data_IF_032993359072
#
_entry.id   IF_032993359072
#
_cell.length_a   1.000
_cell.length_b   1.000
_cell.length_c   1.000
_cell.angle_alpha   90.00
_cell.angle_beta   90.00
_cell.angle_gamma   90.00
#
_symmetry.space_group_name_H-M   'P 1'
#
loop_
_entity.id
_entity.type
_entity.pdbx_description
1 polymer ?
#
# COMPACT_ATOMS: atom_id res chain seq x y z
N UNK A 1 -6.79 -32.91 -20.78
CA UNK A 1 -6.54 -31.49 -20.33
C UNK A 1 -4.77 -31.70 -20.08
N UNK A 2 -4.39 -30.23 -20.21
CA UNK A 2 -2.66 -29.99 -19.71
C UNK A 2 -2.66 -30.51 -18.27
N UNK A 3 -1.54 -31.23 -17.73
CA UNK A 3 -1.09 -31.14 -16.68
C UNK A 3 -1.90 -29.97 -15.76
N UNK A 4 -2.12 -30.02 -14.51
CA UNK A 4 -2.35 -29.02 -13.43
C UNK A 4 -1.40 -28.00 -13.67
N UNK A 5 0.31 -28.23 -13.54
CA UNK A 5 1.25 -27.44 -13.42
C UNK A 5 0.83 -26.91 -15.30
N UNK A 6 0.79 -26.95 -16.03
CA UNK A 6 0.99 -26.39 -17.34
C UNK A 6 -0.43 -25.02 -17.19
N UNK A 7 -1.68 -25.45 -16.81
CA UNK A 7 -2.19 -24.44 -16.33
C UNK A 7 -1.99 -23.54 -15.21
N UNK A 8 -1.40 -23.78 -14.24
CA UNK A 8 -1.14 -23.10 -13.76
C UNK A 8 -0.19 -21.83 -14.16
N UNK A 9 1.21 -22.68 -14.66
CA UNK A 9 1.69 -21.67 -15.60
C UNK A 9 1.63 -20.80 -16.46
N UNK A 10 0.13 -21.42 -17.62
CA UNK A 10 -0.46 -20.23 -18.46
C UNK A 10 -1.04 -19.59 -17.64
N UNK A 11 -1.88 -19.68 -16.32
CA UNK A 11 -2.65 -18.65 -15.73
C UNK A 11 -1.62 -17.84 -15.20
N UNK A 12 -0.60 -17.71 -14.53
CA UNK A 12 0.74 -16.97 -14.08
C UNK A 12 1.28 -16.26 -15.35
N UNK A 13 1.49 -16.85 -16.21
CA UNK A 13 1.77 -16.16 -17.40
C UNK A 13 0.80 -15.01 -17.98
N UNK A 14 -0.48 -14.90 -17.98
CA UNK A 14 -1.35 -14.59 -17.83
C UNK A 14 -2.03 -13.33 -16.98
N UNK A 15 -1.26 -13.07 -15.83
CA UNK A 15 -1.17 -12.44 -14.72
C UNK A 15 -0.26 -11.32 -14.97
N UNK A 16 1.04 -12.12 -15.71
CA UNK A 16 2.09 -10.77 -15.43
C UNK A 16 1.99 -10.62 -16.64
N UNK A 17 1.43 -10.91 -17.77
CA UNK A 17 1.53 -10.16 -18.83
C UNK A 17 0.11 -9.53 -19.86
N UNK A 18 -1.05 -9.67 -19.38
CA UNK A 18 -2.02 -9.54 -19.70
C UNK A 18 -2.86 -8.58 -18.35
N UNK A 19 -2.84 -9.40 -17.75
CA UNK A 19 -3.82 -8.59 -16.37
C UNK A 19 -3.04 -7.55 -15.53
N UNK A 20 -2.01 -7.68 -15.89
CA UNK A 20 -0.56 -6.25 -15.82
C UNK A 20 -0.76 -7.01 -13.83
N UNK A 21 -0.48 -8.08 -12.98
CA UNK A 21 -0.57 -8.57 -11.78
C UNK A 21 0.83 -8.02 -11.27
N UNK A 22 0.84 -7.12 -10.22
CA UNK A 22 2.08 -7.22 -8.95
C UNK A 22 2.84 -8.55 -8.94
N UNK A 23 4.09 -8.39 -8.95
CA UNK A 23 4.77 -9.66 -8.65
C UNK A 23 4.64 -10.16 -7.18
N UNK A 24 4.06 -9.38 -6.61
CA UNK A 24 3.68 -10.07 -5.15
C UNK A 24 2.75 -10.33 -5.09
N UNK A 25 1.70 -10.12 -6.29
CA UNK A 25 0.06 -10.86 -6.14
C UNK A 25 0.47 -12.27 -7.34
N UNK A 26 1.53 -11.94 -8.13
CA UNK A 26 1.63 -13.66 -8.99
C UNK A 26 2.42 -14.46 -7.77
N UNK A 27 3.44 -14.16 -7.50
CA UNK A 27 4.17 -15.04 -6.14
C UNK A 27 2.74 -15.49 -5.59
N UNK A 28 1.92 -14.69 -4.68
CA UNK A 28 1.04 -14.95 -3.98
C UNK A 28 0.09 -16.09 -4.44
N UNK A 29 -0.43 -15.69 -5.37
CA UNK A 29 -1.10 -16.62 -6.17
C UNK A 29 -0.44 -18.23 -6.64
N UNK A 30 0.63 -17.83 -6.76
CA UNK A 30 1.96 -19.26 -6.92
C UNK A 30 1.93 -20.06 -5.73
N UNK A 31 2.15 -19.44 -4.88
CA UNK A 31 2.00 -20.36 -3.39
C UNK A 31 0.44 -20.58 -2.91
N UNK A 32 -0.85 -20.11 -3.10
CA UNK A 32 -1.84 -21.01 -2.67
C UNK A 32 -2.15 -21.75 -4.07
N UNK A 33 -1.75 -21.67 -5.12
CA UNK A 33 -2.40 -23.05 -5.99
C UNK A 33 -1.60 -24.15 -5.87
N UNK A 34 0.24 -23.49 -5.35
CA UNK A 34 0.83 -24.94 -5.36
C UNK A 34 0.31 -25.91 -3.72
N UNK A 35 -0.43 -24.76 -2.92
CA UNK A 35 -0.66 -25.25 -1.18
C UNK A 35 -1.86 -26.09 -2.00
N UNK A 36 -2.99 -25.69 -2.79
CA UNK A 36 -4.20 -26.21 -3.00
C UNK A 36 -3.76 -27.69 -3.79
N UNK A 37 -3.02 -27.53 -4.76
CA UNK A 37 -2.39 -28.51 -5.95
C UNK A 37 -2.17 -29.83 -4.81
N UNK A 38 -1.52 -29.29 -4.08
CA UNK A 38 -0.76 -30.26 -3.25
C UNK A 38 -1.67 -30.90 -1.94
N UNK A 39 -2.49 -30.61 -1.53
CA UNK A 39 -3.86 -30.92 -0.79
C UNK A 39 -4.62 -31.80 -1.45
N UNK A 40 -5.10 -31.30 -2.80
CA UNK A 40 -5.91 -31.93 -3.81
C UNK A 40 -4.92 -33.23 -4.27
N UNK A 41 -3.76 -33.36 -4.71
CA UNK A 41 -3.34 -34.66 -5.40
C UNK A 41 -3.36 -35.77 -4.03
N UNK A 42 -2.45 -35.03 -2.90
CA UNK A 42 -2.72 -36.02 -1.60
C UNK A 42 -4.00 -36.71 -1.31
N UNK A 43 -4.85 -35.80 -1.09
CA UNK A 43 -6.36 -36.46 -1.17
C UNK A 43 -6.96 -37.59 -2.34
N UNK A 44 -6.54 -37.41 -3.47
CA UNK A 44 -6.81 -38.07 -4.60
C UNK A 44 -6.38 -39.18 -4.92
N UNK A 45 -4.91 -39.10 -4.50
CA UNK A 45 -3.70 -40.15 -4.32
C UNK A 45 -2.97 -40.50 -6.21
N UNK A 46 -3.74 -38.89 -7.25
CA UNK A 46 -3.46 -38.94 -8.41
C UNK A 46 -3.24 -37.39 -8.38
N UNK A 47 -2.15 -37.15 -9.90
CA UNK A 47 -2.47 -35.84 -10.10
C UNK A 47 -3.74 -35.15 -10.49
N UNK A 48 -3.53 -33.67 -9.40
CA UNK A 48 -4.80 -32.99 -10.20
C UNK A 48 -5.08 -32.71 -11.54
N UNK A 49 -6.33 -32.91 -12.00
CA UNK A 49 -6.76 -32.44 -12.99
C UNK A 49 -8.34 -31.51 -13.03
N UNK A 50 -7.94 -30.42 -13.36
CA UNK A 50 -9.11 -29.40 -12.83
C UNK A 50 -10.32 -29.52 -13.68
N UNK A 51 -11.10 -29.24 -12.68
CA UNK A 51 -12.77 -30.02 -13.16
C UNK A 51 -13.78 -29.07 -12.71
N UNK A 52 -14.96 -29.72 -13.23
CA UNK A 52 -16.31 -28.75 -12.47
C UNK A 52 -16.44 -29.68 -11.13
N UNK A 53 -16.02 -30.68 -11.01
CA UNK A 53 -15.76 -31.79 -9.71
C UNK A 53 -15.59 -30.94 -8.37
N UNK A 54 -14.51 -29.83 -8.70
CA UNK A 54 -13.52 -29.57 -7.71
C UNK A 54 -14.07 -28.69 -6.17
N UNK A 55 -15.44 -28.89 -6.42
CA UNK A 55 -16.02 -27.76 -5.11
C UNK A 55 -15.57 -28.21 -3.40
N UNK A 56 -15.74 -29.34 -3.46
CA UNK A 56 -15.46 -30.20 -2.30
C UNK A 56 -13.88 -30.37 -1.48
N UNK A 57 -13.24 -30.54 -3.10
CA UNK A 57 -11.48 -30.14 -2.82
C UNK A 57 -11.44 -28.83 -2.31
N UNK A 58 -11.85 -28.14 -2.84
CA UNK A 58 -11.50 -26.26 -2.60
C UNK A 58 -12.25 -26.27 -0.83
N UNK A 59 -13.00 -26.96 -0.56
CA UNK A 59 -14.03 -26.52 0.63
C UNK A 59 -12.94 -27.36 1.54
N UNK A 60 -12.90 -28.44 1.41
CA UNK A 60 -11.47 -29.35 2.36
C UNK A 60 -10.11 -28.54 2.55
N UNK A 61 -9.42 -28.08 1.79
CA UNK A 61 -8.28 -27.26 1.39
C UNK A 61 -8.64 -26.21 2.47
N UNK A 62 -9.81 -25.16 2.04
CA UNK A 62 -9.93 -24.42 2.94
C UNK A 62 -10.37 -24.43 4.76
N UNK A 63 -10.79 -25.32 4.91
CA UNK A 63 -11.24 -25.79 6.20
C UNK A 63 -9.99 -26.29 7.01
N UNK A 64 -8.78 -26.89 5.92
CA UNK A 64 -7.65 -27.35 6.41
C UNK A 64 -6.77 -26.07 6.82
N UNK A 65 -6.95 -25.02 5.87
CA UNK A 65 -5.93 -23.71 6.47
C UNK A 65 -6.66 -23.32 7.83
N UNK A 66 -8.06 -23.14 8.01
CA UNK A 66 -8.44 -22.69 8.94
C UNK A 66 -8.04 -23.60 10.21
N UNK A 67 -8.16 -24.76 10.09
CA UNK A 67 -7.49 -25.80 11.47
C UNK A 67 -6.57 -25.78 11.37
N UNK A 68 -4.99 -25.49 10.74
CA UNK A 68 -3.98 -24.90 10.50
C UNK A 68 -3.67 -23.40 11.98
N UNK A 69 -4.94 -22.40 11.46
CA UNK A 69 -4.95 -21.65 12.51
C UNK A 69 -5.04 -20.18 11.49
N UNK A 70 -5.01 -20.26 10.21
CA UNK A 70 -5.32 -19.09 9.37
C UNK A 70 -6.53 -17.92 9.73
N UNK A 71 -5.89 -17.09 9.68
CA UNK A 71 -6.78 -16.07 9.85
C UNK A 71 -7.79 -15.90 8.74
N UNK A 72 -9.45 -15.96 9.21
CA UNK A 72 -10.27 -16.08 7.76
C UNK A 72 -10.27 -15.23 6.48
N UNK A 73 -9.50 -13.92 6.83
CA UNK A 73 -8.94 -12.80 6.01
C UNK A 73 -8.00 -13.39 5.06
N UNK A 74 -7.17 -14.28 5.36
CA UNK A 74 -6.03 -14.94 4.65
C UNK A 74 -7.02 -16.16 3.94
N UNK A 75 -7.53 -16.83 4.77
CA UNK A 75 -8.05 -18.20 3.85
C UNK A 75 -9.10 -17.23 3.02
N UNK A 76 -9.92 -15.92 3.00
CA UNK A 76 -10.40 -15.54 2.42
C UNK A 76 -9.63 -15.58 1.02
N UNK A 77 -8.54 -14.70 0.94
CA UNK A 77 -7.51 -14.36 0.03
C UNK A 77 -6.79 -15.77 -0.54
N UNK A 78 -6.80 -16.60 0.17
CA UNK A 78 -6.51 -18.06 -0.69
C UNK A 78 -7.60 -18.72 -1.72
N UNK A 79 -8.70 -18.39 -0.91
CA UNK A 79 -10.31 -18.55 -1.62
C UNK A 79 -9.87 -17.42 -3.08
N UNK A 80 -9.52 -16.58 -3.52
CA UNK A 80 -9.37 -15.57 -4.37
C UNK A 80 -8.83 -15.88 -5.73
N UNK A 81 -7.30 -16.14 -4.56
CA UNK A 81 -6.17 -16.68 -5.60
C UNK A 81 -7.08 -18.58 -6.32
N UNK A 82 -7.44 -19.05 -6.16
CA UNK A 82 -8.08 -20.32 -6.79
C UNK A 82 -9.07 -20.11 -7.22
N UNK A 83 -10.18 -18.87 -6.84
CA UNK A 83 -11.27 -18.61 -7.73
C UNK A 83 -11.16 -17.93 -9.10
N UNK A 84 -9.69 -17.14 -9.02
CA UNK A 84 -9.11 -16.61 -10.63
C UNK A 84 -8.14 -17.47 -11.16
N UNK A 85 -7.97 -18.44 -10.79
CA UNK A 85 -7.89 -19.88 -11.57
C UNK A 85 -8.40 -19.99 -12.42
N UNK A 86 -9.75 -21.08 -11.77
CA UNK A 86 -10.92 -21.56 -12.21
C UNK A 86 -11.30 -20.60 -13.32
N UNK A 87 -11.50 -19.04 -12.76
CA UNK A 87 -12.15 -17.82 -13.72
C UNK A 87 -11.21 -18.15 -14.90
N UNK A 88 -9.75 -18.09 -14.55
CA UNK A 88 -8.94 -18.31 -16.41
C UNK A 88 -9.27 -19.81 -17.23
N UNK A 89 -9.33 -20.65 -16.31
CA UNK A 89 -10.01 -21.85 -16.96
C UNK A 89 -11.19 -21.97 -17.94
N UNK A 90 -11.92 -21.37 -16.66
CA UNK A 90 -13.31 -21.09 -17.76
C UNK A 90 -13.02 -20.26 -18.93
N UNK A 91 -12.33 -18.83 -18.85
CA UNK A 91 -11.68 -18.14 -20.01
C UNK A 91 -11.24 -18.59 -21.10
N UNK A 92 -10.33 -19.71 -20.97
CA UNK A 92 -9.56 -20.73 -21.95
C UNK A 92 -10.52 -21.89 -22.42
N UNK A 93 -11.51 -22.07 -21.95
CA UNK A 93 -12.62 -23.19 -22.32
C UNK A 93 -11.79 -24.60 -22.28
N UNK A 94 -10.79 -24.62 -21.05
CA UNK A 94 -10.72 -25.73 -20.63
C UNK A 94 -11.54 -26.35 -19.04
N UNK A 95 -13.00 -25.35 -18.96
CA UNK A 95 -13.87 -26.30 -18.15
C UNK A 95 -14.76 -24.96 -18.60
N UNK A 96 -16.10 -26.11 -18.57
CA UNK A 96 -17.51 -25.26 -18.94
C UNK A 96 -18.48 -24.58 -18.52
N UNK A 97 -17.61 -24.74 -16.54
CA UNK A 97 -18.57 -23.95 -15.38
C UNK A 97 -17.23 -23.98 -14.65
N UNK A 98 -17.39 -22.89 -13.79
CA UNK A 98 -16.58 -22.41 -12.67
C UNK A 98 -17.18 -23.32 -11.11
N UNK A 99 -16.67 -24.55 -10.62
CA UNK A 99 -17.01 -25.34 -9.54
C UNK A 99 -17.56 -24.17 -8.66
N UNK A 100 -16.54 -23.12 -8.29
CA UNK A 100 -16.20 -22.23 -6.64
C UNK A 100 -16.52 -21.17 -6.97
N UNK A 101 -17.26 -20.64 -7.86
CA UNK A 101 -18.00 -19.02 -8.27
C UNK A 101 -19.06 -18.61 -7.16
N UNK A 102 -19.57 -19.68 -6.74
CA UNK A 102 -20.88 -19.21 -5.56
C UNK A 102 -20.11 -19.41 -3.88
N UNK A 103 -18.76 -20.26 -4.17
CA UNK A 103 -18.42 -20.87 -2.94
C UNK A 103 -18.03 -19.04 -2.02
N UNK A 104 -18.46 -19.04 -0.95
CA UNK A 104 -18.18 -18.13 0.01
C UNK A 104 -17.60 -17.73 0.61
N UNK A 105 -16.12 -16.87 1.53
CA UNK A 105 -15.37 -16.50 2.36
C UNK A 105 -15.41 -16.91 3.10
N UNK A 106 -15.26 -17.35 4.26
CA UNK A 106 -15.00 -17.31 5.87
C UNK A 106 -15.15 -16.00 5.75
N UNK A 107 -16.16 -16.15 7.09
CA UNK A 107 -16.64 -14.47 7.81
C UNK A 107 -15.92 -14.01 8.16
N UNK A 108 -14.71 -13.07 8.08
CA UNK A 108 -13.66 -12.48 8.55
C UNK A 108 -14.39 -11.44 9.52
N UNK A 109 -13.84 -11.41 10.43
CA UNK A 109 -14.07 -10.18 11.61
C UNK A 109 -14.11 -8.56 10.96
N UNK A 110 -14.87 -7.52 10.88
CA UNK A 110 -14.44 -6.36 10.05
C UNK A 110 -13.76 -5.47 11.56
N UNK A 111 -12.65 -5.30 11.59
CA UNK A 111 -12.68 -4.36 12.74
C UNK A 111 -12.45 -2.97 12.71
N UNK A 112 -12.99 -2.30 13.38
CA UNK A 112 -13.17 -0.86 13.13
C UNK A 112 -11.73 -0.29 12.99
N UNK A 113 -11.75 0.33 11.60
CA UNK A 113 -10.72 1.37 11.70
C UNK A 113 -9.86 1.66 12.77
N UNK A 114 -8.51 1.68 12.43
CA UNK A 114 -7.56 2.34 13.55
C UNK A 114 -6.93 3.22 13.28
N UNK A 115 -7.20 4.68 13.67
CA UNK A 115 -6.57 5.51 13.51
C UNK A 115 -5.45 6.21 14.56
N UNK A 116 -4.67 7.07 14.57
CA UNK A 116 -3.84 7.60 15.72
C UNK A 116 -5.00 8.89 15.63
N UNK A 117 -4.64 9.02 17.56
CA UNK A 117 -5.66 10.81 17.71
C UNK A 117 -4.35 11.80 16.93
N UNK A 118 -5.38 13.07 17.30
CA UNK A 118 -4.20 14.20 16.25
C UNK A 118 -3.13 14.30 17.74
N UNK A 119 -3.69 14.43 18.75
CA UNK A 119 -2.51 14.68 20.00
C UNK A 119 -1.39 13.83 19.61
N UNK A 120 -1.60 12.69 19.54
CA UNK A 120 -0.26 11.32 19.45
C UNK A 120 0.25 11.92 18.54
N UNK A 121 -0.41 11.76 17.06
CA UNK A 121 0.31 12.07 15.88
C UNK A 121 1.13 13.45 15.96
N UNK A 122 0.38 14.89 16.58
CA UNK A 122 1.74 15.92 16.83
C UNK A 122 2.71 15.78 17.57
N UNK A 123 2.35 15.11 18.68
CA UNK A 123 3.48 14.62 19.53
C UNK A 123 4.80 13.61 19.06
N UNK A 124 4.44 13.02 18.17
CA UNK A 124 5.18 11.76 17.59
C UNK A 124 5.97 13.28 16.35
N UNK A 125 5.26 13.78 15.79
CA UNK A 125 5.83 14.55 14.83
C UNK A 125 6.55 15.82 15.24
N UNK A 126 6.15 16.49 16.08
CA UNK A 126 6.82 17.19 17.10
C UNK A 126 8.81 16.98 17.49
N UNK A 127 8.98 15.72 17.63
CA UNK A 127 10.11 15.19 18.35
C UNK A 127 11.26 15.50 17.71
N UNK A 128 11.98 16.13 18.24
CA UNK A 128 13.02 16.93 17.92
C UNK A 128 14.34 16.00 17.14
N UNK A 129 14.51 15.61 16.05
CA UNK A 129 15.71 14.76 15.11
C UNK A 129 16.78 15.59 15.22
N UNK A 130 17.82 15.08 15.68
CA UNK A 130 19.42 15.31 14.86
C UNK A 130 19.59 15.43 13.45
N UNK A 131 19.83 16.65 13.33
CA UNK A 131 20.05 16.83 12.19
C UNK A 131 20.99 16.11 11.41
N UNK A 132 22.17 15.65 12.18
CA UNK A 132 23.30 15.07 11.82
C UNK A 132 23.17 13.44 11.63
N UNK A 133 21.83 12.98 12.30
CA UNK A 133 21.36 11.51 12.31
C UNK A 133 20.65 11.64 10.89
N UNK A 134 21.48 10.91 9.53
CA UNK A 134 20.56 10.83 8.72
C UNK A 134 19.32 9.67 8.61
N UNK A 135 19.56 8.98 9.27
CA UNK A 135 18.56 7.75 9.56
C UNK A 135 17.55 8.28 10.37
N UNK A 136 17.75 9.26 11.00
CA UNK A 136 16.84 9.76 12.14
C UNK A 136 15.67 11.03 11.23
N UNK A 137 16.41 11.66 10.65
CA UNK A 137 16.38 12.74 9.60
C UNK A 137 15.47 11.90 8.57
N UNK A 138 15.35 10.73 7.84
CA UNK A 138 15.11 10.31 6.88
C UNK A 138 13.45 9.39 7.70
N UNK A 139 14.27 9.04 8.55
CA UNK A 139 12.48 8.68 9.01
C UNK A 139 11.75 9.25 9.59
N UNK A 140 11.76 10.14 9.94
CA UNK A 140 11.34 11.01 10.60
C UNK A 140 10.26 11.79 9.21
N UNK A 141 10.94 12.52 8.32
CA UNK A 141 10.19 12.45 6.67
C UNK A 141 9.49 11.61 5.89
N UNK A 142 10.17 10.48 6.46
CA UNK A 142 9.05 9.22 5.61
C UNK A 142 7.93 9.22 6.54
N UNK A 143 7.49 8.96 8.28
CA UNK A 143 6.80 9.20 8.76
C UNK A 143 5.62 10.90 8.35
N UNK A 144 6.34 11.90 8.09
CA UNK A 144 5.78 12.88 7.86
C UNK A 144 4.94 12.62 6.25
N UNK A 145 5.19 12.37 5.80
CA UNK A 145 4.96 12.03 4.51
C UNK A 145 3.95 11.12 4.14
N UNK A 146 4.35 10.07 4.99
CA UNK A 146 2.67 9.35 5.10
C UNK A 146 1.86 9.60 5.52
N UNK A 147 1.16 10.60 6.61
CA UNK A 147 0.49 11.38 7.40
C UNK A 147 0.26 12.29 6.45
N UNK A 148 1.09 13.44 5.74
CA UNK A 148 0.23 14.95 5.42
C UNK A 148 0.24 14.77 3.53
N UNK A 149 0.35 13.05 3.28
CA UNK A 149 0.41 13.18 1.80
C UNK A 149 -0.44 11.99 1.57
N UNK A 150 -0.76 11.28 2.68
CA UNK A 150 -1.41 10.29 2.70
C UNK A 150 -0.71 8.82 1.74
N UNK A 151 0.36 8.96 1.51
CA UNK A 151 1.52 8.16 0.32
C UNK A 151 1.25 6.34 0.71
N UNK A 152 1.64 5.38 0.18
CA UNK A 152 1.29 4.34 0.70
C UNK A 152 2.74 3.85 0.75
N UNK A 153 2.99 2.80 1.59
CA UNK A 153 4.50 2.49 1.82
C UNK A 153 5.08 2.21 0.49
N UNK A 154 4.63 1.60 -1.05
CA UNK A 154 5.19 1.45 -1.96
C UNK A 154 5.51 2.75 -2.71
N UNK A 155 4.73 3.63 -2.48
CA UNK A 155 4.93 4.45 -3.22
C UNK A 155 5.90 5.82 -2.59
N UNK A 156 6.35 5.25 -1.31
CA UNK A 156 7.36 6.16 -0.36
C UNK A 156 8.49 5.37 -0.90
N UNK A 157 8.51 4.28 -0.59
CA UNK A 157 9.75 3.36 -1.37
C UNK A 157 10.73 3.68 -2.61
N UNK A 158 9.03 3.95 -3.45
CA UNK A 158 9.27 3.56 -4.92
C UNK A 158 9.65 5.76 -5.57
N UNK A 159 9.37 6.00 -4.64
CA UNK A 159 9.39 8.02 -5.27
C UNK A 159 11.11 8.20 -5.55
N UNK A 160 10.99 8.84 -6.70
CA UNK A 160 12.25 9.37 -7.32
C UNK A 160 12.27 10.46 -7.05
N UNK A 161 13.64 11.18 -6.72
CA UNK A 161 13.86 12.51 -6.47
C UNK A 161 13.42 13.45 -7.28
N UNK A 162 13.25 13.14 -8.60
CA UNK A 162 12.36 14.00 -9.37
C UNK A 162 11.05 14.10 -9.57
N UNK A 163 10.81 13.39 -8.97
CA UNK A 163 9.08 13.43 -8.97
C UNK A 163 8.69 14.49 -7.48
N UNK A 164 9.57 14.52 -6.70
CA UNK A 164 9.33 15.74 -5.63
C UNK A 164 9.89 17.36 -6.07
N UNK A 165 8.51 18.24 -6.32
CA UNK A 165 8.80 19.47 -6.75
C UNK A 165 8.72 20.38 -5.71
N UNK A 166 9.56 20.89 -4.89
CA UNK A 166 9.25 21.51 -3.78
C UNK A 166 9.16 23.10 -3.71
N UNK A 167 9.42 23.48 -5.54
CA UNK A 167 8.99 24.92 -5.77
C UNK A 167 7.32 24.70 -6.24
N UNK A 168 6.90 23.97 -6.89
CA UNK A 168 5.39 23.76 -6.69
C UNK A 168 4.81 22.90 -6.00
N UNK A 169 5.61 22.62 -4.40
CA UNK A 169 5.07 21.65 -3.51
C UNK A 169 4.05 20.79 -4.09
N UNK A 170 4.81 19.62 -4.84
CA UNK A 170 3.92 18.93 -5.39
C UNK A 170 5.11 17.08 -5.43
N UNK A 171 3.90 16.49 -5.17
CA UNK A 171 4.98 15.09 -5.63
C UNK A 171 3.76 14.55 -6.55
N UNK A 172 4.73 13.89 -7.81
CA UNK A 172 4.17 12.80 -8.58
C UNK A 172 4.36 11.45 -8.00
N UNK A 173 2.97 10.57 -8.14
CA UNK A 173 3.29 9.21 -7.65
C UNK A 173 2.51 8.65 -8.30
N UNK A 174 3.10 7.16 -8.59
CA UNK A 174 2.90 6.13 -9.94
C UNK A 174 1.89 5.52 -8.87
N UNK A 175 0.76 5.07 -9.04
CA UNK A 175 -0.19 4.72 -8.41
C UNK A 175 -0.55 2.81 -8.90
N UNK A 176 -1.11 2.41 -8.37
CA UNK A 176 -2.53 1.02 -9.30
C UNK A 176 -2.00 0.72 -10.42
N UNK A 177 -1.72 0.45 -11.35
CA UNK A 177 -1.50 0.15 -12.85
C UNK A 177 -1.34 1.35 -13.66
N UNK A 178 0.35 1.74 -12.98
CA UNK A 178 1.08 2.75 -13.31
C UNK A 178 -0.14 4.47 -13.47
N UNK A 179 -1.10 4.14 -13.25
CA UNK A 179 -1.61 5.90 -13.29
C UNK A 179 -1.22 6.95 -12.42
N UNK A 180 -0.72 7.82 -12.95
CA UNK A 180 0.09 8.70 -11.97
C UNK A 180 -0.84 10.00 -11.59
N UNK A 181 -0.49 10.29 -10.09
CA UNK A 181 -1.39 11.75 -9.56
C UNK A 181 -0.32 12.13 -8.94
N UNK A 182 -1.17 13.80 -8.84
CA UNK A 182 -0.85 14.79 -8.20
C UNK A 182 -1.06 14.59 -6.81
N UNK A 183 0.34 15.12 -5.51
CA UNK A 183 -0.05 15.04 -3.94
C UNK A 183 0.40 16.68 -3.81
N UNK A 184 -0.25 17.84 -3.63
CA UNK A 184 0.53 18.77 -3.03
C UNK A 184 0.50 18.28 -1.33
N UNK A 185 1.54 19.28 -0.97
CA UNK A 185 2.12 19.51 0.02
C UNK A 185 2.61 20.87 0.71
N UNK A 186 2.56 20.99 2.34
CA UNK A 186 2.54 22.17 2.76
C UNK A 186 3.91 22.75 2.87
N UNK A 187 4.34 24.04 3.06
CA UNK A 187 5.92 24.60 3.27
C UNK A 187 6.67 24.47 4.00
N UNK A 188 5.96 23.70 5.32
CA UNK A 188 7.17 22.87 6.12
C UNK A 188 7.88 21.31 5.69
N UNK A 189 6.55 20.60 5.33
CA UNK A 189 6.99 19.70 4.56
C UNK A 189 8.39 20.14 3.62
N UNK A 190 7.86 20.94 2.23
CA UNK A 190 8.81 21.70 1.60
C UNK A 190 10.06 21.71 2.15
N UNK A 191 10.54 22.06 3.27
CA UNK A 191 11.84 22.73 4.04
C UNK A 191 12.19 21.35 4.61
N UNK A 192 11.52 20.29 5.03
CA UNK A 192 12.04 19.14 5.60
C UNK A 192 12.98 18.18 4.16
N UNK A 193 12.26 18.18 3.20
CA UNK A 193 12.25 17.47 1.89
C UNK A 193 13.66 18.18 1.28
N UNK A 194 14.29 19.79 1.77
CA UNK A 194 14.97 20.11 1.03
C UNK A 194 16.29 19.62 2.00
N UNK A 195 16.08 19.93 3.21
CA UNK A 195 17.17 19.21 4.55
C UNK A 195 17.41 17.96 4.04
N UNK A 196 16.35 16.45 3.93
CA UNK A 196 17.04 15.55 3.43
C UNK A 196 17.62 15.20 2.26
N UNK A 197 17.28 16.39 1.09
CA UNK A 197 18.08 16.03 -0.18
C UNK A 197 19.22 16.59 -0.09
N UNK A 198 20.05 17.88 0.92
CA UNK A 198 20.86 17.74 1.07
C UNK A 198 22.38 16.78 2.07
N UNK A 199 21.15 16.03 3.20
CA UNK A 199 22.17 15.48 4.13
C UNK A 199 21.97 14.11 3.17
N UNK A 200 21.26 14.10 2.39
CA UNK A 200 21.16 12.46 1.26
C UNK A 200 22.33 12.30 0.48
N UNK A 201 22.84 13.59 -0.11
CA UNK A 201 23.38 14.30 -1.08
C UNK A 201 25.08 14.30 -0.97
N UNK A 202 25.41 14.45 0.40
CA UNK A 202 26.55 15.09 0.89
C UNK A 202 27.35 13.36 1.49
N UNK A 203 25.67 12.34 2.24
CA UNK A 203 26.53 11.32 2.14
C UNK A 203 26.75 10.69 0.85
N UNK A 204 25.72 10.49 0.01
CA UNK A 204 25.47 8.97 -1.05
C UNK A 204 25.82 9.36 -2.22
N UNK A 205 26.08 10.76 -2.37
CA UNK A 205 25.90 11.71 -3.60
C UNK A 205 24.32 11.19 -3.94
N UNK A 206 24.32 11.68 -5.83
CA UNK A 206 23.51 12.05 -6.50
C UNK A 206 22.45 10.07 -6.61
N UNK A 207 21.46 10.69 -6.12
CA UNK A 207 20.47 8.75 -6.46
C UNK A 207 19.49 9.31 -7.54
N UNK A 208 18.97 8.31 -7.79
CA UNK A 208 17.33 8.72 -8.46
C UNK A 208 16.34 8.51 -7.95
N UNK A 209 16.57 7.51 -6.35
CA UNK A 209 15.65 7.15 -5.83
C UNK A 209 15.20 8.57 -4.11
N UNK A 210 14.85 9.08 -4.41
CA UNK A 210 14.08 9.46 -2.98
C UNK A 210 14.85 9.45 -1.58
N UNK A 211 13.93 8.08 -1.40
CA UNK A 211 14.99 7.38 -0.17
C UNK A 211 15.42 6.23 -0.40
N UNK A 212 16.63 6.37 0.69
CA UNK A 212 18.02 5.27 0.16
C UNK A 212 18.28 4.54 1.39
N UNK A 213 18.15 3.45 1.34
CA UNK A 213 19.38 2.25 2.46
C UNK A 213 20.33 2.82 3.07
N UNK A 214 20.83 2.33 3.99
CA UNK A 214 22.16 2.19 4.31
C UNK A 214 23.52 2.54 3.15
N UNK A 215 23.20 1.13 2.42
CA UNK A 215 24.13 1.54 1.09
C UNK A 215 23.94 2.00 0.49
N UNK A 216 22.94 3.33 0.18
CA UNK A 216 22.75 4.53 -0.77
C UNK A 216 21.94 3.77 -1.52
N UNK A 217 21.50 2.56 -1.84
CA UNK A 217 20.54 2.07 -2.49
C UNK A 217 19.01 1.80 -2.79
N UNK A 218 18.09 2.16 -3.46
CA UNK A 218 16.70 2.28 -2.83
C UNK A 218 16.36 1.66 -1.97
N UNK A 219 15.14 2.64 -1.10
CA UNK A 219 14.80 1.71 0.07
C UNK A 219 13.58 1.06 -0.09
N UNK A 220 13.57 -0.43 0.47
CA UNK A 220 12.50 -1.53 0.06
C UNK A 220 11.55 -0.87 0.74
N UNK A 221 9.87 -1.37 0.23
CA UNK A 221 8.90 -1.39 1.24
C UNK A 221 9.05 -1.81 2.51
N UNK A 222 9.45 -2.46 3.19
CA UNK A 222 9.14 -3.32 4.07
C UNK A 222 10.08 -2.52 5.46
N UNK A 223 11.44 -1.71 4.96
CA UNK A 223 12.25 -1.12 5.65
C UNK A 223 10.86 0.52 5.43
N UNK A 224 10.44 0.53 5.11
CA UNK A 224 9.30 2.22 5.33
C UNK A 224 8.25 1.23 6.36
N UNK A 225 7.61 0.32 6.25
CA UNK A 225 6.81 -0.47 7.12
C UNK A 225 7.67 -0.21 8.52
N UNK A 226 8.93 -0.99 8.51
CA UNK A 226 9.88 -0.83 10.25
C UNK A 226 9.64 0.67 10.49
N UNK A 227 9.59 1.15 10.04
CA UNK A 227 9.87 2.62 10.27
C UNK A 227 8.32 3.03 10.64
N UNK A 228 7.38 3.04 10.17
CA UNK A 228 6.58 3.42 10.79
C UNK A 228 6.12 2.42 11.91
N UNK A 229 6.16 1.01 12.05
CA UNK A 229 5.74 0.41 13.00
C UNK A 229 6.93 0.80 14.18
N UNK A 230 8.11 0.62 14.18
CA UNK A 230 8.72 1.61 15.62
C UNK A 230 7.93 2.89 16.30
N UNK A 231 8.09 3.82 15.00
CA UNK A 231 7.10 5.23 15.71
C UNK A 231 6.15 4.66 16.27
N UNK A 232 5.34 4.14 15.59
CA UNK A 232 3.75 3.42 16.18
C UNK A 232 3.83 2.96 17.42
N UNK A 233 5.03 2.26 17.97
CA UNK A 233 5.22 1.44 18.59
C UNK A 233 4.67 2.21 20.46
N UNK A 234 5.29 3.60 20.42
CA UNK A 234 4.90 4.61 21.34
C UNK A 234 3.59 4.83 21.71
N UNK A 235 2.78 4.57 20.53
CA UNK A 235 1.71 5.05 20.98
C UNK A 235 0.86 4.14 21.37
N UNK A 236 0.22 4.77 22.33
CA UNK A 236 -0.97 3.83 23.37
C UNK A 236 -1.92 3.15 22.76
N UNK A 237 -2.64 1.73 22.86
CA UNK A 237 -3.52 1.40 22.77
C UNK A 237 -3.73 1.14 21.23
N UNK A 238 -2.90 1.39 20.12
CA UNK A 238 -2.99 1.18 18.81
C UNK A 238 -3.35 -0.58 18.49
N UNK A 239 -4.17 -1.33 18.05
CA UNK A 239 -4.12 -2.57 17.78
C UNK A 239 -3.45 -3.19 16.36
N UNK A 240 -3.17 -1.83 15.73
CA UNK A 240 -2.36 -2.34 14.50
C UNK A 240 -1.41 -1.02 14.30
N UNK A 241 -0.30 -1.42 13.59
CA UNK A 241 1.07 -0.22 13.64
C UNK A 241 1.38 -0.59 11.91
N UNK A 242 1.63 0.62 11.28
CA UNK A 242 2.46 0.63 10.17
C UNK A 242 1.97 1.79 9.53
N UNK A 243 2.13 1.91 8.05
CA UNK A 243 2.02 3.10 6.86
C UNK A 243 0.77 2.90 6.78
N UNK A 244 -0.20 1.98 6.80
CA UNK A 244 -1.59 2.21 6.48
C UNK A 244 -2.44 2.80 7.33
N UNK A 245 -1.84 2.88 8.87
CA UNK A 245 -2.33 3.39 10.17
C UNK A 245 -2.23 4.61 9.63
N UNK A 246 -1.21 5.38 9.57
CA UNK A 246 -1.15 6.59 9.13
C UNK A 246 -2.13 7.41 8.08
N UNK A 247 -1.52 6.24 6.89
CA UNK A 247 -2.46 7.33 5.91
C UNK A 247 -3.76 7.18 6.01
N UNK A 248 -4.55 5.55 6.71
CA UNK A 248 -5.52 6.08 7.29
C UNK A 248 -6.06 7.23 8.36
N UNK A 249 -5.20 7.70 9.23
CA UNK A 249 -5.24 9.04 9.85
C UNK A 249 -5.48 10.23 9.09
N UNK A 250 -4.41 10.43 8.01
CA UNK A 250 -4.71 11.44 7.17
C UNK A 250 -6.32 11.48 6.75
N UNK A 251 -6.56 10.26 5.82
CA UNK A 251 -7.80 10.32 5.46
C UNK A 251 -9.15 10.80 6.55
N UNK A 252 -9.03 10.23 7.42
CA UNK A 252 -10.48 10.86 8.98
C UNK A 252 -9.74 11.86 9.34
N UNK A 253 -8.88 12.72 9.28
CA UNK A 253 -8.55 14.17 9.96
C UNK A 253 -8.90 15.03 8.66
N UNK A 254 -8.63 14.81 7.19
CA UNK A 254 -9.20 15.40 6.35
C UNK A 254 -10.80 15.70 6.29
N UNK A 255 -10.98 14.20 6.56
CA UNK A 255 -12.75 14.33 6.35
C UNK A 255 -13.15 14.79 7.34
N UNK A 256 -12.58 14.84 8.71
CA UNK A 256 -12.84 15.90 9.96
C UNK A 256 -12.95 17.54 9.63
N UNK A 257 -11.68 17.67 9.28
CA UNK A 257 -11.48 19.22 8.49
C UNK A 257 -12.65 19.35 7.32
N UNK A 258 -13.52 18.69 7.20
CA UNK A 258 -14.34 19.04 5.86
C UNK A 258 -14.04 19.09 4.77
N UNK A 259 -13.15 18.39 4.50
CA UNK A 259 -12.53 17.51 3.07
C UNK A 259 -13.80 16.72 2.46
N UNK A 260 -13.80 17.21 1.17
CA UNK A 260 -14.71 16.34 0.30
C UNK A 260 -14.44 15.24 0.02
N UNK A 261 -15.14 13.96 0.36
CA UNK A 261 -14.68 12.52 -0.25
C UNK A 261 -14.64 11.86 -1.62
N UNK A 262 -14.95 12.87 -2.30
CA UNK A 262 -14.75 12.29 -3.64
C UNK A 262 -13.37 12.95 -4.36
N UNK A 263 -13.02 14.30 -3.84
CA UNK A 263 -11.72 14.69 -4.30
C UNK A 263 -10.58 14.01 -2.91
N UNK A 264 -11.05 13.52 -1.82
CA UNK A 264 -10.20 12.79 -1.02
C UNK A 264 -9.85 11.22 -1.63
N UNK A 265 -10.87 10.52 -2.63
CA UNK A 265 -10.64 9.20 -3.05
C UNK A 265 -9.41 9.51 -3.69
N UNK A 266 -9.71 10.83 -4.61
CA UNK A 266 -8.91 11.06 -6.42
C UNK A 266 -7.41 11.14 -5.15
N UNK A 267 -6.99 11.79 -4.85
CA UNK A 267 -5.94 12.58 -3.70
C UNK A 267 -5.27 11.13 -3.46
N UNK A 268 -6.12 9.78 -2.83
CA UNK A 268 -5.77 8.77 -2.48
C UNK A 268 -5.09 7.85 -3.55
N UNK A 269 -5.79 8.21 -4.33
CA UNK A 269 -5.81 7.24 -5.46
C UNK A 269 -6.61 5.76 -5.25
N UNK A 270 -7.79 6.28 -5.12
CA UNK A 270 -8.59 5.27 -4.92
C UNK A 270 -9.14 4.58 -6.19
N UNK A 271 -8.85 3.25 -6.94
CA UNK A 271 -9.42 3.02 -8.32
C UNK A 271 -10.65 2.49 -8.49
N UNK A 272 -11.87 3.08 -7.93
CA UNK A 272 -13.06 2.42 -7.56
C UNK A 272 -13.82 3.09 -8.51
N UNK A 273 -13.35 4.32 -9.28
CA UNK A 273 -14.05 5.30 -9.97
C UNK A 273 -13.37 5.52 -10.91
N UNK A 274 -13.96 5.21 -12.23
CA UNK A 274 -13.49 5.38 -13.36
C UNK A 274 -13.56 6.11 -14.14
N UNK A 275 -12.84 7.66 -13.44
CA UNK A 275 -12.80 8.44 -14.07
C UNK A 275 -11.21 9.07 -13.79
N UNK A 276 -10.87 8.76 -16.03
CA UNK A 276 -9.88 9.52 -16.29
C UNK A 276 -10.06 11.07 -16.12
N UNK A 277 -9.67 11.61 -14.61
CA UNK A 277 -9.65 13.16 -14.92
C UNK A 277 -8.35 13.14 -15.32
N UNK A 278 -8.38 14.15 -16.60
CA UNK A 278 -7.39 14.73 -16.98
C UNK A 278 -6.69 16.04 -16.09
N UNK A 279 -6.23 15.51 -15.11
CA UNK A 279 -5.24 16.83 -14.54
C UNK A 279 -5.32 18.29 -15.19
N UNK A 280 -6.03 18.80 -15.08
CA UNK A 280 -6.62 20.40 -15.39
C UNK A 280 -5.57 21.29 -14.76
N UNK A 281 -5.55 22.81 -14.65
CA UNK A 281 -5.08 23.29 -13.79
C UNK A 281 -5.66 23.63 -12.69
N UNK A 282 -7.55 23.51 -13.04
CA UNK A 282 -8.36 23.99 -12.56
C UNK A 282 -8.55 22.50 -10.68
N UNK A 283 -8.09 21.39 -11.83
CA UNK A 283 -7.89 20.18 -10.62
C UNK A 283 -6.92 20.31 -9.48
N UNK A 284 -6.21 21.11 -10.11
CA UNK A 284 -4.99 21.05 -9.28
C UNK A 284 -5.12 22.32 -7.94
N UNK A 285 -5.85 23.37 -8.75
CA UNK A 285 -5.99 24.20 -7.03
C UNK A 285 -6.94 23.79 -6.35
N UNK A 286 -8.15 23.00 -6.60
CA UNK A 286 -8.91 21.97 -6.00
C UNK A 286 -8.28 21.28 -5.06
N UNK A 287 -7.27 20.69 -5.28
CA UNK A 287 -6.48 19.44 -4.77
C UNK A 287 -5.30 20.51 -3.56
N UNK A 288 -5.04 21.81 -3.87
CA UNK A 288 -4.33 22.68 -3.30
C UNK A 288 -5.38 23.36 -1.76
N UNK A 289 -6.52 23.49 -2.03
CA UNK A 289 -7.66 23.66 -1.18
C UNK A 289 -8.36 23.05 -0.49
N UNK A 290 -8.32 21.62 -1.01
CA UNK A 290 -8.57 20.57 -0.21
C UNK A 290 -7.51 20.23 0.97
N UNK A 291 -6.05 20.34 0.13
CA UNK A 291 -4.86 19.84 1.11
C UNK A 291 -5.10 20.97 2.18
N UNK A 292 -5.38 22.18 2.39
CA UNK A 292 -5.40 23.57 2.92
C UNK A 292 -6.16 23.09 4.29
N UNK A 293 -6.79 21.93 4.13
CA UNK A 293 -8.09 21.75 5.46
C UNK A 293 -7.59 20.62 6.38
N UNK A 294 -5.69 19.78 5.81
CA UNK A 294 -4.97 19.39 6.66
C UNK A 294 -4.80 19.99 7.70
N UNK A 295 -4.18 19.28 9.30
CA UNK A 295 -4.69 20.29 10.60
C UNK A 295 -2.68 20.53 10.34
N UNK A 296 -1.74 20.20 9.64
CA UNK A 296 -0.36 20.33 9.83
C UNK A 296 -0.17 21.36 8.38
N UNK A 297 -1.19 21.43 7.83
CA UNK A 297 -1.27 22.23 5.87
C UNK A 297 -0.33 23.67 6.25
N UNK A 298 -0.81 24.11 7.47
CA UNK A 298 -0.55 26.18 7.23
C UNK A 298 0.88 25.89 8.55
N UNK A 299 1.51 24.76 8.87
CA UNK A 299 2.58 24.89 9.35
C UNK A 299 3.55 25.33 8.62
N UNK A 300 4.65 26.49 9.50
CA UNK A 300 5.21 26.72 9.24
C UNK A 300 6.57 26.72 9.87
N UNK A 301 7.97 26.84 9.17
CA UNK A 301 9.10 26.15 10.12
C UNK A 301 9.39 27.36 11.55
N UNK A 302 9.97 26.34 11.94
CA UNK A 302 10.31 27.06 13.92
C UNK A 302 10.81 27.41 13.98
N UNK A 303 11.06 29.14 13.32
CA UNK A 303 11.48 30.00 13.94
C UNK A 303 10.86 31.27 14.83
N UNK A 304 9.40 30.86 15.32
CA UNK A 304 8.61 31.65 16.28
C UNK A 304 8.94 30.41 17.57
N UNK A 305 10.03 30.08 18.24
CA UNK A 305 10.36 30.52 19.61
C UNK A 305 10.47 32.03 19.64
N UNK A 306 9.61 32.63 20.72
CA UNK A 306 9.92 33.85 21.41
C UNK A 306 11.10 33.37 22.18
N UNK A 307 12.17 34.51 21.90
CA UNK A 307 13.15 34.56 22.75
C UNK A 307 12.95 34.91 24.00
N UNK A 308 13.07 33.43 24.78
CA UNK A 308 12.62 33.64 26.49
C UNK A 308 13.58 35.11 27.03
N UNK A 309 13.09 35.64 27.26
CA UNK A 309 13.61 36.79 28.76
C UNK A 309 14.18 36.22 29.90
#
# INVERSE_FOLDING_TARGET
MPPTTDSIRAFLDYLSHEAAASPLTIETYQSDLRSFTAYAEERLGEPLVPSEGDLDLVRGWLSVKLDEGLKASTVGRCLTSVRSFYRHLLKTGQIKRNPIQALRPPKAARPLPVYVPTEDMEQMLSEEVDPTDWRAVRDHLILTMLYECGLRRSEIAGLRDQAVDTTERQLKVLGKGRKERIVPFGKGLAEEIEAWRHLRTSIFGTTESFFVSSKGTPMAPRAVYQVAHAALATVPNLSRRGAHVLRHTFATDMLNSGADLMLLRELMGHSSVSTTVRYTHTSFEQLKKLYAAHPRAARTPRDDRPDGD
#
